data_IF_502084154979
#
_entry.id   IF_502084154979
#
_cell.length_a   1.000
_cell.length_b   1.000
_cell.length_c   1.000
_cell.angle_alpha   90.00
_cell.angle_beta   90.00
_cell.angle_gamma   90.00
#
_symmetry.space_group_name_H-M   'P 1'
#
loop_
_entity.id
_entity.type
_entity.pdbx_description
1 polymer ?
#
# COMPACT_ATOMS: atom_id res chain seq x y z
N UNK A 1 -37.42 18.80 -7.22
CA UNK A 1 -36.51 19.81 -6.54
C UNK A 1 -34.67 19.50 -6.53
N UNK A 2 -34.60 20.65 -7.58
CA UNK A 2 -32.90 20.35 -7.60
C UNK A 2 -32.28 20.30 -6.05
N UNK A 3 -31.40 19.41 -5.76
CA UNK A 3 -30.62 19.53 -4.48
C UNK A 3 -29.41 20.39 -4.97
N UNK A 4 -29.49 21.76 -4.37
CA UNK A 4 -28.46 22.45 -3.84
C UNK A 4 -26.93 21.80 -3.53
N UNK A 5 -26.48 22.04 -4.82
CA UNK A 5 -25.04 21.85 -5.13
C UNK A 5 -24.18 21.54 -3.75
N UNK A 6 -24.19 21.64 -2.50
CA UNK A 6 -23.28 21.46 -1.04
C UNK A 6 -22.02 21.84 -1.72
N UNK A 7 -21.45 22.97 -1.49
CA UNK A 7 -19.77 23.51 -1.88
C UNK A 7 -18.83 23.20 -0.74
N UNK A 8 -18.06 22.18 -1.08
CA UNK A 8 -17.02 21.11 -0.29
C UNK A 8 -16.10 22.25 0.41
N UNK A 9 -15.88 23.55 -0.01
CA UNK A 9 -15.04 24.12 0.43
C UNK A 9 -13.15 23.96 0.12
N UNK A 10 -12.15 24.09 0.60
CA UNK A 10 -11.03 24.00 0.48
C UNK A 10 -10.39 22.98 1.12
N UNK A 11 -11.18 21.99 1.96
CA UNK A 11 -10.91 21.11 3.16
C UNK A 11 -10.87 19.69 1.72
N UNK A 12 -11.80 19.30 1.12
CA UNK A 12 -11.76 18.12 0.16
C UNK A 12 -10.43 18.34 -0.60
N UNK A 13 -10.51 19.26 -1.50
CA UNK A 13 -9.23 19.42 -2.77
C UNK A 13 -7.98 19.02 -1.85
N UNK A 14 -8.00 19.56 -0.72
CA UNK A 14 -6.66 19.61 0.09
C UNK A 14 -6.22 18.19 0.44
N UNK A 15 -7.26 17.45 1.14
CA UNK A 15 -7.19 15.76 1.27
C UNK A 15 -6.91 15.40 0.02
N UNK A 16 -8.28 15.37 -1.06
CA UNK A 16 -7.74 14.56 -1.98
C UNK A 16 -5.84 14.63 -2.73
N UNK A 17 -5.80 16.06 -3.12
CA UNK A 17 -4.29 16.02 -3.39
C UNK A 17 -3.29 15.09 -2.62
N UNK A 18 -3.33 15.77 -1.57
CA UNK A 18 -2.75 15.23 -0.65
C UNK A 18 -2.42 14.21 -0.20
N UNK A 19 -3.60 13.19 -0.49
CA UNK A 19 -3.90 11.90 -0.59
C UNK A 19 -3.59 11.36 -1.95
N UNK A 20 -3.78 11.77 -3.01
CA UNK A 20 -3.24 11.59 -4.48
C UNK A 20 -1.92 11.45 -4.76
N UNK A 21 -1.22 12.77 -4.27
CA UNK A 21 0.26 12.86 -3.95
C UNK A 21 1.19 11.58 -3.25
N UNK A 22 0.21 10.96 -2.20
CA UNK A 22 1.17 9.75 -1.78
C UNK A 22 0.97 8.50 -2.79
N UNK A 23 -0.12 8.47 -3.23
CA UNK A 23 -0.75 7.23 -4.02
C UNK A 23 0.34 7.49 -5.72
N UNK A 24 0.74 8.55 -5.84
CA UNK A 24 0.94 8.62 -7.01
C UNK A 24 2.56 8.40 -6.78
N UNK A 25 3.24 8.92 -6.04
CA UNK A 25 4.51 8.54 -5.31
C UNK A 25 4.84 7.11 -5.28
N UNK A 26 3.99 6.46 -4.67
CA UNK A 26 4.22 5.14 -4.31
C UNK A 26 4.12 4.33 -5.50
N UNK A 27 3.13 4.50 -6.73
CA UNK A 27 3.02 4.44 -8.10
C UNK A 27 4.29 4.68 -9.23
N UNK A 28 4.77 6.00 -9.11
CA UNK A 28 6.28 6.30 -9.55
C UNK A 28 6.95 5.47 -9.85
N UNK A 29 6.96 4.59 -8.66
CA UNK A 29 8.75 4.07 -8.71
C UNK A 29 8.70 2.67 -9.29
N UNK A 30 7.86 1.98 -9.91
CA UNK A 30 6.96 0.43 -10.59
C UNK A 30 7.74 1.19 -11.39
N UNK A 31 7.49 1.96 -12.28
CA UNK A 31 7.67 2.41 -13.89
C UNK A 31 9.35 2.58 -14.35
N UNK A 32 9.81 3.21 -12.77
CA UNK A 32 11.19 3.80 -12.93
C UNK A 32 12.20 2.75 -12.84
N UNK A 33 11.78 2.07 -11.76
CA UNK A 33 12.57 0.70 -10.91
C UNK A 33 14.05 0.54 -11.98
N UNK A 34 14.04 0.28 -13.14
CA UNK A 34 14.95 -0.09 -14.31
C UNK A 34 15.69 0.82 -14.85
N UNK A 35 15.74 2.04 -14.56
CA UNK A 35 16.10 3.20 -14.90
C UNK A 35 16.94 4.16 -13.37
N UNK A 36 16.30 3.79 -12.10
CA UNK A 36 17.32 3.54 -10.80
C UNK A 36 18.08 2.56 -10.87
N UNK A 37 17.82 0.98 -11.59
CA UNK A 37 18.87 0.21 -11.03
C UNK A 37 19.77 0.76 -11.65
N UNK A 38 19.86 0.99 -13.13
CA UNK A 38 20.97 1.16 -13.84
C UNK A 38 22.03 2.34 -13.66
N UNK A 39 21.33 3.51 -13.27
CA UNK A 39 21.52 4.84 -12.67
C UNK A 39 22.24 4.43 -11.78
N UNK A 40 22.23 3.90 -10.89
CA UNK A 40 22.79 3.87 -9.33
C UNK A 40 23.32 2.41 -9.27
N UNK A 41 23.40 1.39 -10.40
CA UNK A 41 24.11 -0.02 -10.32
C UNK A 41 23.43 -0.69 -8.93
N UNK A 42 22.26 -0.51 -9.17
CA UNK A 42 22.01 -1.22 -7.62
C UNK A 42 21.07 -2.89 -7.82
N UNK A 43 21.67 -3.81 -6.95
CA UNK A 43 21.13 -5.20 -7.54
C UNK A 43 19.83 -5.20 -6.99
N UNK A 44 18.66 -6.13 -7.75
CA UNK A 44 17.88 -6.78 -7.80
C UNK A 44 17.00 -6.62 -5.90
N UNK A 45 18.35 -6.82 -4.94
CA UNK A 45 17.85 -7.12 -3.60
C UNK A 45 18.31 -5.68 -3.01
N UNK A 46 18.86 -4.55 -3.33
CA UNK A 46 19.03 -3.81 -3.09
C UNK A 46 18.04 -2.47 -3.61
N UNK A 47 17.76 -2.52 -4.95
CA UNK A 47 16.34 -2.28 -5.78
C UNK A 47 15.31 -2.34 -4.87
N UNK A 48 14.66 -3.63 -4.60
CA UNK A 48 13.58 -4.00 -3.45
C UNK A 48 13.30 -3.16 -2.40
N UNK A 49 14.65 -2.74 -1.73
CA UNK A 49 14.71 -1.80 -0.64
C UNK A 49 13.95 -0.42 -0.79
N UNK A 50 14.30 -0.04 -1.78
CA UNK A 50 13.70 1.71 -2.11
C UNK A 50 12.28 1.75 -2.34
N UNK A 51 11.41 0.39 -2.71
CA UNK A 51 10.17 0.37 -2.50
C UNK A 51 10.09 -0.16 -0.77
N UNK A 52 9.97 -1.40 -0.34
CA UNK A 52 10.56 -1.59 1.04
C UNK A 52 10.44 -1.06 2.37
N UNK A 53 11.93 -0.27 2.03
CA UNK A 53 12.05 0.85 3.00
C UNK A 53 10.67 1.66 3.47
N UNK A 54 10.32 2.86 2.48
CA UNK A 54 8.72 2.95 2.66
C UNK A 54 7.99 2.46 2.85
N UNK A 55 7.19 1.34 2.54
CA UNK A 55 6.01 0.34 2.54
C UNK A 55 6.37 0.10 4.47
N UNK A 56 7.66 -0.21 4.55
CA UNK A 56 7.79 -0.66 6.24
C UNK A 56 7.68 0.40 7.41
N UNK A 57 8.19 1.40 6.80
CA UNK A 57 8.20 2.66 7.75
C UNK A 57 6.48 3.16 7.73
N UNK A 58 5.96 3.50 6.66
CA UNK A 58 4.34 3.61 6.57
C UNK A 58 3.43 3.04 7.13
N UNK A 59 3.87 1.54 6.97
CA UNK A 59 3.05 0.81 7.47
C UNK A 59 3.26 0.39 8.97
N UNK A 60 4.49 0.14 9.64
CA UNK A 60 4.47 0.06 11.31
C UNK A 60 3.92 1.56 11.98
N UNK A 61 4.05 2.54 11.23
CA UNK A 61 3.95 3.88 12.12
C UNK A 61 2.75 4.48 12.22
N UNK A 62 1.85 3.84 11.22
CA UNK A 62 0.25 4.39 10.62
C UNK A 62 -0.89 4.54 11.94
N UNK A 63 -0.57 3.64 12.95
CA UNK A 63 -1.38 3.57 13.65
C UNK A 63 -0.66 4.45 15.05
N UNK A 64 0.44 4.74 15.25
CA UNK A 64 0.78 5.53 16.12
C UNK A 64 0.87 7.28 15.54
N UNK A 65 0.96 7.11 14.27
CA UNK A 65 0.49 8.39 14.19
C UNK A 65 -1.01 8.92 13.94
N UNK A 66 -1.59 8.20 13.13
CA UNK A 66 -2.89 8.58 14.04
C UNK A 66 -3.53 8.97 14.92
N UNK A 67 -3.10 8.01 16.13
CA UNK A 67 -3.29 8.80 17.69
C UNK A 67 -2.47 9.62 18.18
N UNK A 68 -1.69 10.19 17.38
CA UNK A 68 -0.46 11.36 17.34
C UNK A 68 -1.32 12.41 16.79
N UNK A 69 -2.12 12.28 16.17
CA UNK A 69 -3.01 13.58 15.10
C UNK A 69 -3.99 14.26 16.15
N UNK A 70 -4.81 13.02 16.93
CA UNK A 70 -5.40 13.06 17.92
C UNK A 70 -5.21 13.86 19.24
N UNK A 71 -4.01 13.75 19.38
CA UNK A 71 -2.98 14.22 20.86
C UNK A 71 -2.70 15.62 20.55
N UNK A 72 -2.04 15.93 19.65
CA UNK A 72 -1.10 17.01 19.21
C UNK A 72 -1.98 18.01 18.48
N UNK A 73 -2.68 17.45 17.68
CA UNK A 73 -3.44 18.67 16.97
C UNK A 73 -3.60 18.04 15.30
N UNK A 74 -4.59 17.51 14.67
CA UNK A 74 -4.57 16.86 13.06
C UNK A 74 -3.55 17.86 12.40
N UNK A 75 -4.14 19.28 12.22
CA UNK A 75 -3.36 20.36 11.69
C UNK A 75 -2.01 19.86 11.52
N UNK A 76 -1.48 19.98 12.50
CA UNK A 76 -0.36 20.16 12.84
C UNK A 76 0.93 18.97 12.71
N UNK A 77 -0.14 18.24 12.99
CA UNK A 77 0.94 16.65 12.59
C UNK A 77 0.65 16.51 11.22
N UNK A 78 -0.43 16.78 10.33
CA UNK A 78 -0.31 16.69 8.94
C UNK A 78 0.54 17.46 8.59
N UNK A 79 0.89 18.69 8.64
CA UNK A 79 1.72 19.83 8.50
C UNK A 79 3.32 19.34 8.85
N UNK A 80 3.37 18.47 9.63
CA UNK A 80 5.01 18.03 10.03
C UNK A 80 4.98 17.01 8.97
N UNK A 81 3.81 16.00 8.83
CA UNK A 81 4.18 15.00 7.61
C UNK A 81 4.52 15.17 6.25
N UNK A 82 3.70 16.17 5.78
CA UNK A 82 3.86 16.88 4.36
C UNK A 82 5.55 17.82 4.59
N UNK A 83 5.88 18.12 5.39
CA UNK A 83 7.53 18.92 5.34
C UNK A 83 8.13 17.59 5.25
N UNK A 84 8.29 16.55 6.17
CA UNK A 84 8.91 14.95 5.72
C UNK A 84 8.73 14.41 4.67
N UNK A 85 7.79 14.09 4.12
CA UNK A 85 7.34 13.96 2.66
C UNK A 85 7.98 14.98 1.78
N UNK A 86 8.04 16.14 1.63
CA UNK A 86 8.50 16.78 0.98
C UNK A 86 9.58 16.85 0.53
N UNK A 87 10.65 16.99 1.96
CA UNK A 87 12.02 17.31 1.87
C UNK A 87 12.43 15.62 1.63
N UNK A 88 12.31 14.50 2.08
CA UNK A 88 12.55 13.51 2.16
C UNK A 88 12.00 13.20 0.22
N UNK A 89 11.39 13.38 -0.28
CA UNK A 89 11.13 13.62 -2.14
C UNK A 89 11.86 14.32 -2.45
N UNK A 90 12.70 15.25 -2.17
CA UNK A 90 13.56 16.73 -2.51
C UNK A 90 15.00 15.62 -2.79
N UNK A 91 15.22 15.02 -1.70
CA UNK A 91 16.49 14.27 -1.52
C UNK A 91 16.56 13.19 -2.35
N UNK A 92 15.41 12.71 -2.09
CA UNK A 92 15.68 11.50 -3.48
C UNK A 92 15.76 11.92 -4.72
N UNK A 93 14.89 13.02 -5.29
CA UNK A 93 15.14 13.39 -6.61
C UNK A 93 16.58 13.59 -6.99
N UNK A 94 17.76 14.28 -6.09
CA UNK A 94 18.90 14.67 -6.06
C UNK A 94 20.12 13.93 -5.56
N UNK A 95 19.84 12.82 -4.43
CA UNK A 95 20.88 12.27 -3.91
C UNK A 95 21.26 11.06 -5.21
N UNK A 96 22.88 10.82 -4.89
CA UNK A 96 23.09 9.91 -6.23
C UNK A 96 23.58 8.26 -5.19
N UNK A 97 23.42 8.69 -4.20
CA UNK A 97 23.99 7.42 -3.01
C UNK A 97 22.38 6.64 -2.83
N UNK A 98 22.83 5.23 -3.57
CA UNK A 98 21.74 4.11 -3.43
C UNK A 98 21.12 3.91 -1.89
N UNK A 99 22.34 4.30 -0.48
CA UNK A 99 21.95 3.92 0.88
C UNK A 99 21.16 5.02 1.10
N UNK A 100 21.06 5.97 0.93
CA UNK A 100 20.71 7.60 1.13
C UNK A 100 19.46 7.59 0.54
N UNK A 101 19.24 7.04 -0.83
CA UNK A 101 17.85 6.97 -1.52
C UNK A 101 17.10 6.09 -0.87
N UNK A 102 17.43 4.99 -0.09
CA UNK A 102 16.89 4.01 0.81
C UNK A 102 16.17 4.57 2.29
N UNK A 103 16.90 5.33 2.68
CA UNK A 103 16.71 6.55 3.92
C UNK A 103 15.98 7.28 3.79
N UNK A 104 15.82 7.95 2.85
CA UNK A 104 14.71 8.91 2.44
C UNK A 104 13.22 8.19 2.09
N UNK A 105 13.59 7.26 1.49
CA UNK A 105 12.32 6.59 1.27
C UNK A 105 11.78 5.96 2.65
N UNK A 106 12.52 5.34 3.18
CA UNK A 106 11.67 5.35 4.82
C UNK A 106 11.59 6.88 5.48
N UNK A 107 12.20 7.74 5.25
CA UNK A 107 11.81 9.30 6.11
C UNK A 107 10.34 9.13 4.70
N UNK A 108 10.19 9.19 3.48
CA UNK A 108 8.90 9.54 3.10
C UNK A 108 7.84 8.78 3.54
N UNK A 109 7.94 7.66 3.95
CA UNK A 109 7.34 6.42 4.22
C UNK A 109 6.60 6.75 5.76
N UNK A 110 7.53 7.63 6.41
CA UNK A 110 7.06 8.26 8.00
C UNK A 110 6.13 9.41 7.49
N UNK A 111 6.39 10.29 6.99
CA UNK A 111 5.79 11.29 5.94
C UNK A 111 4.10 11.15 5.62
N UNK A 112 4.20 9.53 5.04
CA UNK A 112 2.73 8.86 4.70
C UNK A 112 2.32 8.26 5.60
N UNK A 113 2.94 7.66 6.62
CA UNK A 113 2.38 7.28 7.90
C UNK A 113 1.21 8.35 8.92
N UNK A 114 2.21 9.62 8.21
CA UNK A 114 1.59 10.89 9.12
C UNK A 114 0.14 11.46 8.34
N UNK A 115 0.28 11.74 6.86
CA UNK A 115 -0.35 12.17 5.80
C UNK A 115 -1.94 11.17 5.74
N UNK A 116 -1.65 9.88 5.84
CA UNK A 116 -2.70 9.10 5.21
C UNK A 116 -3.89 9.31 6.49
N UNK A 117 -3.98 9.01 7.73
CA UNK A 117 -4.73 8.78 8.54
C UNK A 117 -5.52 10.34 8.74
N UNK A 118 -4.51 11.46 8.65
CA UNK A 118 -5.02 12.93 8.91
C UNK A 118 -5.61 12.90 7.89
N UNK A 119 -5.48 13.09 6.32
CA UNK A 119 -6.21 13.52 5.69
C UNK A 119 -7.95 13.02 5.69
N UNK A 120 -8.01 11.93 6.13
CA UNK A 120 -9.32 10.85 6.34
C UNK A 120 -9.63 11.40 7.52
N UNK A 121 -9.51 11.98 8.18
CA UNK A 121 -9.68 12.46 10.26
C UNK A 121 -10.46 14.13 9.04
N UNK A 122 -9.65 14.73 8.45
CA UNK A 122 -10.14 16.06 8.00
C UNK A 122 -11.36 15.81 7.21
N UNK A 123 -11.65 15.02 6.95
CA UNK A 123 -12.87 14.62 6.27
C UNK A 123 -13.89 14.16 7.10
N UNK A 124 -13.60 13.45 7.88
CA UNK A 124 -14.68 13.16 9.07
C UNK A 124 -15.08 14.51 10.35
N UNK A 125 -14.37 15.37 10.29
CA UNK A 125 -14.45 16.39 10.58
C UNK A 125 -14.86 17.48 10.35
N UNK A 126 -14.87 17.88 9.08
CA UNK A 126 -15.24 19.27 7.63
C UNK A 126 -16.70 18.68 7.10
N UNK A 127 -16.95 17.04 7.41
CA UNK A 127 -18.15 17.00 7.02
C UNK A 127 -19.31 16.42 7.53
N UNK A 128 -20.61 15.99 7.65
CA UNK A 128 -21.66 15.51 8.39
C UNK A 128 -22.64 14.58 7.05
N UNK A 129 -23.07 13.95 7.18
CA UNK A 129 -24.27 13.07 6.74
C UNK A 129 -24.15 13.12 5.26
N UNK A 130 -24.51 13.13 4.74
CA UNK A 130 -24.89 13.09 2.88
C UNK A 130 -23.16 13.14 2.45
N UNK A 131 -23.15 14.35 2.99
CA UNK A 131 -21.65 15.68 2.66
C UNK A 131 -20.48 14.55 2.78
N UNK A 132 -20.17 13.98 4.43
CA UNK A 132 -19.51 13.00 4.66
C UNK A 132 -19.21 12.17 3.50
N UNK A 133 -20.25 11.53 3.53
CA UNK A 133 -20.25 10.30 3.00
C UNK A 133 -20.36 10.40 1.34
N UNK A 134 -20.42 11.82 0.47
CA UNK A 134 -20.00 11.88 -0.81
C UNK A 134 -18.42 12.08 -0.73
N UNK A 135 -17.83 12.83 0.54
CA UNK A 135 -16.63 13.05 0.49
C UNK A 135 -15.75 11.81 0.52
N UNK A 136 -15.89 11.06 1.56
CA UNK A 136 -15.78 9.59 1.59
C UNK A 136 -15.41 8.94 0.45
N UNK A 137 -16.56 9.05 -0.52
CA UNK A 137 -16.90 8.32 -1.73
C UNK A 137 -15.17 9.11 -2.87
N UNK A 138 -15.27 10.88 -3.08
CA UNK A 138 -13.92 10.87 -3.47
C UNK A 138 -12.85 10.29 -3.31
N UNK A 139 -12.70 10.34 -1.92
CA UNK A 139 -11.77 9.91 -1.47
C UNK A 139 -11.02 8.49 -1.92
N UNK A 140 -12.00 7.88 -2.10
CA UNK A 140 -11.60 5.91 -2.71
C UNK A 140 -11.71 5.99 -3.92
N UNK A 141 -12.64 7.13 -4.71
CA UNK A 141 -11.57 7.22 -5.83
C UNK A 141 -10.52 7.46 -6.26
N UNK A 142 -10.10 8.90 -5.58
CA UNK A 142 -8.42 9.32 -5.59
C UNK A 142 -7.54 7.87 -5.41
N UNK A 143 -8.07 6.81 -4.60
CA UNK A 143 -7.23 6.00 -4.52
C UNK A 143 -7.13 5.28 -5.40
N UNK A 144 -8.28 4.65 -6.09
CA UNK A 144 -7.93 3.78 -7.83
C UNK A 144 -7.04 4.72 -8.78
N UNK A 145 -7.61 6.18 -8.73
CA UNK A 145 -6.86 7.33 -9.37
C UNK A 145 -5.24 7.32 -9.75
N UNK A 146 -5.06 7.66 -8.06
CA UNK A 146 -3.94 7.46 -7.96
C UNK A 146 -2.57 6.30 -8.30
N UNK A 147 -2.97 5.23 -8.41
CA UNK A 147 -2.31 3.71 -8.25
C UNK A 147 -2.02 4.07 -9.98
N UNK A 148 -3.40 4.04 -11.08
CA UNK A 148 -3.52 4.18 -12.18
C UNK A 148 -2.45 5.25 -13.00
N UNK A 149 -3.04 6.85 -12.53
CA UNK A 149 -2.17 7.73 -13.18
C UNK A 149 -0.50 7.91 -12.73
N UNK A 150 -0.35 7.20 -11.31
CA UNK A 150 1.37 7.45 -10.67
C UNK A 150 1.65 6.31 -11.96
N UNK A 151 1.65 4.87 -12.34
CA UNK A 151 1.95 4.89 -12.99
C UNK A 151 2.69 5.46 -14.30
N UNK A 152 1.20 5.91 -15.53
CA UNK A 152 1.25 6.84 -16.72
C UNK A 152 2.24 7.94 -16.34
N UNK A 153 1.92 8.52 -15.02
CA UNK A 153 3.07 10.22 -15.05
C UNK A 153 4.29 9.53 -15.04
N UNK A 154 4.76 8.25 -13.91
CA UNK A 154 6.12 7.79 -13.68
C UNK A 154 6.48 7.39 -15.09
N UNK A 155 5.78 6.48 -15.87
CA UNK A 155 6.01 6.55 -17.23
C UNK A 155 6.46 7.31 -18.10
N UNK A 156 5.72 8.65 -18.20
CA UNK A 156 5.91 9.52 -18.91
C UNK A 156 7.30 10.15 -18.40
N UNK A 157 7.60 10.70 -17.07
CA UNK A 157 8.83 11.07 -16.76
C UNK A 157 9.77 10.62 -16.85
N UNK A 158 9.46 9.13 -16.79
CA UNK A 158 11.10 8.40 -16.89
C UNK A 158 10.97 8.34 -18.22
N UNK A 159 10.47 8.51 -19.47
CA UNK A 159 10.86 8.06 -20.85
C UNK A 159 11.26 9.32 -21.27
N UNK A 160 10.94 10.31 -21.01
CA UNK A 160 11.16 12.01 -22.17
C UNK A 160 12.05 12.31 -20.96
N UNK A 161 12.28 12.34 -19.49
CA UNK A 161 13.48 12.90 -18.36
C UNK A 161 13.92 11.85 -17.83
N UNK A 162 13.91 12.42 -16.61
CA UNK A 162 14.64 11.25 -15.59
C UNK A 162 13.66 10.87 -14.05
N UNK A 163 14.14 10.13 -13.95
CA UNK A 163 12.62 9.18 -12.42
C UNK A 163 13.17 9.98 -11.75
N UNK A 164 13.72 11.15 -11.47
CA UNK A 164 14.15 11.67 -10.24
C UNK A 164 13.62 13.13 -10.16
N UNK A 165 12.41 13.50 -11.29
CA UNK A 165 11.40 14.53 -11.57
C UNK A 165 10.65 13.61 -11.21
N UNK A 166 10.22 12.13 -11.07
CA UNK A 166 8.91 11.36 -10.66
C UNK A 166 8.51 11.95 -8.86
N UNK A 167 10.17 11.88 -8.28
CA UNK A 167 10.03 13.00 -6.55
C UNK A 167 9.82 14.01 -7.06
N UNK A 168 10.80 14.71 -7.37
CA UNK A 168 10.87 15.95 -7.64
C UNK A 168 9.45 16.67 -7.92
N UNK A 169 8.50 16.61 -8.44
CA UNK A 169 7.34 16.85 -8.63
C UNK A 169 6.22 16.76 -7.15
N UNK A 170 6.32 16.23 -6.12
CA UNK A 170 6.11 15.89 -5.11
C UNK A 170 6.44 17.69 -4.04
N UNK A 171 7.32 18.08 -4.68
CA UNK A 171 8.06 19.15 -4.01
C UNK A 171 6.68 20.80 -3.88
N UNK A 172 7.07 21.43 -4.91
CA UNK A 172 5.78 22.02 -5.58
C UNK A 172 4.50 21.72 -4.77
N UNK A 173 3.68 20.35 -4.94
CA UNK A 173 2.85 19.28 -4.72
C UNK A 173 2.36 19.85 -3.15
N UNK A 174 3.74 19.80 -2.49
CA UNK A 174 3.92 19.55 -1.01
C UNK A 174 3.29 20.54 -0.05
N UNK A 175 4.74 21.57 -1.27
CA UNK A 175 4.23 23.25 -0.27
C UNK A 175 3.14 23.88 -0.56
N UNK A 176 2.85 24.09 -1.85
CA UNK A 176 1.19 24.19 -1.96
C UNK A 176 0.11 23.76 -1.12
N UNK A 177 0.20 22.44 -0.74
CA UNK A 177 -0.73 21.82 0.24
C UNK A 177 -0.12 22.57 2.03
N UNK A 178 0.97 22.60 1.93
CA UNK A 178 0.84 23.16 3.60
C UNK A 178 0.72 24.64 3.26
N UNK A 179 0.83 25.46 2.54
CA UNK A 179 0.05 27.16 2.78
C UNK A 179 -1.37 26.55 2.44
N UNK A 180 -2.31 25.71 1.90
CA UNK A 180 -3.18 25.91 1.48
C UNK A 180 -3.83 25.35 3.16
N UNK A 181 -2.95 24.00 3.43
CA UNK A 181 -3.60 23.96 4.99
C UNK A 181 -3.44 24.81 5.72
N UNK A 182 -2.36 25.80 6.24
CA UNK A 182 -2.02 26.77 6.77
C UNK A 182 -3.10 27.99 6.91
N UNK A 183 -3.85 27.74 5.46
CA UNK A 183 -4.78 29.15 5.22
C UNK A 183 -6.44 28.62 5.70
N UNK A 184 -6.47 27.37 5.13
CA UNK A 184 -8.03 26.93 5.16
C UNK A 184 -8.69 26.00 6.06
N UNK A 185 -7.11 25.20 6.64
CA UNK A 185 -7.97 24.15 7.97
C UNK A 185 -7.25 24.80 9.39
N UNK A 186 -8.88 24.32 9.93
CA UNK A 186 -8.46 25.00 11.35
C UNK A 186 -7.41 24.18 12.14
N UNK A 187 -7.59 24.63 13.22
CA UNK A 187 -6.85 23.54 14.80
C UNK A 187 -7.84 23.05 15.16
N UNK A 188 -7.83 21.49 14.76
CA UNK A 188 -8.60 20.58 15.49
C UNK A 188 -8.50 20.46 16.71
N UNK A 189 -9.70 20.30 17.72
CA UNK A 189 -9.48 19.94 19.25
C UNK A 189 -8.58 18.59 19.40
N UNK A 190 -8.02 18.58 20.79
CA UNK A 190 -6.96 18.11 21.02
C UNK A 190 -7.48 16.93 21.68
N UNK A 191 -7.38 15.38 22.45
CA UNK A 191 -7.63 14.98 22.94
C UNK A 191 -6.43 14.70 24.09
N UNK A 192 -6.61 15.58 25.33
CA UNK A 192 -5.63 15.23 26.23
C UNK A 192 -5.36 13.47 27.11
N UNK A 193 -6.57 13.01 26.95
CA UNK A 193 -6.42 11.94 27.68
C UNK A 193 -6.33 10.55 26.77
N UNK A 194 -5.62 10.60 25.77
CA UNK A 194 -5.14 9.62 24.99
C UNK A 194 -3.35 9.64 25.48
N UNK A 195 -2.93 8.63 25.55
CA UNK A 195 -1.77 7.96 25.64
C UNK A 195 -1.12 7.42 24.39
N UNK A 196 0.24 7.50 24.11
CA UNK A 196 0.85 7.42 23.04
C UNK A 196 1.92 5.95 23.35
N UNK A 197 1.44 5.02 22.59
CA UNK A 197 2.59 3.94 22.91
C UNK A 197 4.04 3.47 21.83
N UNK A 198 4.33 4.49 22.36
CA UNK A 198 6.29 4.76 21.64
C UNK A 198 6.85 3.51 21.28
N UNK A 199 7.12 2.66 22.43
CA UNK A 199 7.02 1.43 22.40
C UNK A 199 7.02 0.19 21.40
N UNK A 200 5.12 0.50 21.33
CA UNK A 200 4.84 -0.64 20.01
C UNK A 200 4.85 -0.11 18.89
N UNK A 201 5.13 1.12 18.79
CA UNK A 201 5.48 1.96 17.39
C UNK A 201 6.62 1.66 16.68
N UNK A 202 7.67 1.70 17.33
CA UNK A 202 9.22 1.68 17.48
C UNK A 202 9.52 0.04 17.32
N UNK A 203 9.47 -1.30 18.30
CA UNK A 203 9.18 -2.34 17.91
C UNK A 203 8.27 -2.65 17.03
N UNK A 204 7.51 -2.43 16.36
CA UNK A 204 6.62 -2.69 15.28
C UNK A 204 7.47 -2.86 14.39
N UNK A 205 7.92 -1.64 14.04
CA UNK A 205 9.11 -1.16 12.88
C UNK A 205 10.30 -2.23 13.25
N UNK A 206 10.86 -2.35 13.77
CA UNK A 206 12.10 -3.05 14.01
C UNK A 206 12.01 -4.34 13.93
N UNK A 207 10.89 -4.62 14.02
CA UNK A 207 10.16 -6.40 13.91
C UNK A 207 10.47 -6.31 12.52
N UNK A 208 9.39 -6.03 11.58
CA UNK A 208 9.16 -5.93 10.37
C UNK A 208 10.18 -5.38 9.16
N UNK A 209 10.60 -4.46 9.69
CA UNK A 209 12.64 -4.08 8.94
C UNK A 209 13.36 -5.66 9.46
N UNK A 210 13.46 -5.76 10.11
CA UNK A 210 14.20 -6.93 10.70
C UNK A 210 13.84 -7.94 9.82
N UNK A 211 12.83 -8.42 9.67
CA UNK A 211 12.18 -9.24 9.23
C UNK A 211 12.48 -9.85 7.87
N UNK A 212 12.31 -8.46 7.65
CA UNK A 212 12.62 -8.06 5.44
C UNK A 212 14.11 -8.21 6.05
N UNK A 213 15.25 -7.59 6.50
CA UNK A 213 16.04 -7.74 6.19
C UNK A 213 17.24 -9.16 6.00
N UNK A 214 16.44 -9.56 7.44
CA UNK A 214 16.63 -11.19 7.45
C UNK A 214 16.33 -12.04 6.47
N UNK A 215 15.43 -11.77 5.65
CA UNK A 215 14.72 -12.17 4.36
C UNK A 215 15.81 -11.98 3.34
N UNK A 216 16.07 -10.55 3.19
CA UNK A 216 16.76 -10.11 1.44
C UNK A 216 17.99 -9.59 1.89
N UNK A 217 18.63 -9.31 3.43
CA UNK A 217 20.35 -8.77 3.88
C UNK A 217 20.98 -10.15 3.45
N UNK A 218 22.37 -9.01 3.24
CA UNK A 218 23.69 -9.54 2.92
C UNK A 218 24.77 -10.07 4.11
N UNK A 219 24.58 -9.05 4.54
CA UNK A 219 25.56 -9.33 5.74
C UNK A 219 24.56 -9.58 7.25
N UNK A 220 25.29 -10.37 8.18
CA UNK A 220 24.48 -10.49 9.39
C UNK A 220 22.75 -10.90 9.75
N UNK A 221 22.55 -11.70 8.33
CA UNK A 221 21.15 -12.17 8.29
C UNK A 221 20.07 -12.25 8.83
N UNK A 222 21.61 -13.83 9.83
CA UNK A 222 20.74 -14.97 10.85
C UNK A 222 20.38 -13.44 12.10
N UNK A 223 21.90 -12.68 11.79
CA UNK A 223 21.54 -11.82 13.90
C UNK A 223 20.02 -10.72 13.34
N UNK A 224 19.93 -10.31 11.92
CA UNK A 224 18.67 -9.59 11.97
C UNK A 224 17.24 -10.43 12.15
N UNK A 225 17.57 -11.79 12.06
CA UNK A 225 16.09 -12.93 12.51
C UNK A 225 16.48 -12.55 13.58
N UNK A 226 17.52 -13.22 14.42
CA UNK A 226 17.11 -13.04 15.86
C UNK A 226 16.42 -11.65 16.35
N UNK A 227 17.50 -10.59 16.33
CA UNK A 227 16.41 -9.07 16.62
C UNK A 227 15.46 -9.08 16.18
N UNK A 228 14.54 -9.95 14.98
CA UNK A 228 13.26 -9.94 14.64
C UNK A 228 12.47 -10.56 15.57
N UNK A 229 13.02 -11.62 16.32
CA UNK A 229 12.29 -12.66 17.53
C UNK A 229 11.88 -11.91 18.54
N UNK A 230 13.05 -11.38 18.79
CA UNK A 230 13.57 -10.82 20.63
C UNK A 230 12.50 -9.39 20.08
N UNK A 231 12.46 -8.52 19.34
CA UNK A 231 11.22 -6.93 19.08
C UNK A 231 10.42 -7.24 18.81
N UNK A 232 9.54 -9.11 18.20
CA UNK A 232 8.60 -9.20 17.92
C UNK A 232 7.59 -9.66 19.62
N UNK A 233 8.75 -10.35 20.25
CA UNK A 233 8.18 -11.17 21.38
C UNK A 233 8.06 -9.79 22.34
N UNK A 234 8.89 -8.94 22.78
CA UNK A 234 8.58 -7.71 23.40
C UNK A 234 7.40 -7.16 22.61
N UNK A 235 7.87 -6.80 21.78
CA UNK A 235 6.12 -6.26 21.14
C UNK A 235 4.94 -6.72 21.33
N UNK A 236 4.62 -7.94 21.28
CA UNK A 236 2.79 -8.64 21.97
C UNK A 236 3.42 -8.65 23.53
N UNK A 237 4.12 -8.63 24.00
CA UNK A 237 4.67 -8.46 25.67
C UNK A 237 3.97 -7.00 25.97
N UNK A 238 4.81 -6.32 25.12
CA UNK A 238 4.02 -4.63 25.22
C UNK A 238 2.62 -4.29 24.92
N UNK A 239 1.82 -5.04 23.94
CA UNK A 239 0.79 -5.01 23.59
C UNK A 239 -0.06 -5.45 24.41
N UNK A 240 0.26 -6.45 25.37
CA UNK A 240 -0.54 -7.08 26.38
C UNK A 240 -0.64 -6.56 27.85
N UNK A 241 0.63 -5.65 27.77
CA UNK A 241 0.13 -5.16 29.20
C UNK A 241 -0.01 -3.59 29.56
N UNK A 242 0.06 -3.22 27.73
CA UNK A 242 -0.43 -1.96 27.78
C UNK A 242 -1.91 -1.36 27.97
N UNK A 243 -2.02 -0.34 28.75
CA UNK A 243 -3.74 -0.06 29.23
C UNK A 243 -4.35 0.24 27.83
N UNK A 244 -3.68 0.70 26.68
CA UNK A 244 -4.36 1.40 25.21
C UNK A 244 -3.60 0.87 24.20
N UNK A 245 -3.08 -0.41 24.12
CA UNK A 245 -2.10 -0.60 23.02
C UNK A 245 -2.71 0.03 21.43
N UNK A 246 -1.91 -0.23 21.08
CA UNK A 246 -1.76 0.43 19.31
C UNK A 246 -2.15 -0.80 18.82
N UNK A 247 -2.03 -2.41 19.23
CA UNK A 247 -3.01 -3.28 18.16
C UNK A 247 -3.39 -3.66 19.52
N UNK A 248 -4.57 -3.95 19.36
CA UNK A 248 -5.33 -4.85 21.26
C UNK A 248 -5.03 -6.16 20.36
N UNK A 249 -4.58 -7.24 21.18
CA UNK A 249 -4.12 -8.21 20.53
C UNK A 249 -5.65 -9.11 20.93
N UNK A 250 -6.77 -9.03 20.95
CA UNK A 250 -8.26 -9.26 20.94
C UNK A 250 -8.51 -9.12 19.75
N UNK A 251 -8.02 -8.34 18.76
CA UNK A 251 -8.77 -8.07 17.35
C UNK A 251 -8.17 -9.67 16.81
N UNK A 252 -7.05 -10.47 17.08
CA UNK A 252 -6.96 -11.30 16.41
C UNK A 252 -7.50 -12.58 16.94
N UNK A 253 -8.42 -12.99 17.97
CA UNK A 253 -9.25 -13.69 18.83
C UNK A 253 -10.39 -14.04 17.81
N UNK A 254 -11.15 -13.25 16.86
CA UNK A 254 -11.92 -13.59 16.01
C UNK A 254 -11.53 -14.29 14.85
N UNK A 255 -12.20 -15.09 14.60
CA UNK A 255 -11.07 -16.38 13.38
C UNK A 255 -11.51 -15.79 12.31
N UNK A 256 -12.81 -14.68 12.06
CA UNK A 256 -13.03 -14.14 10.47
C UNK A 256 -12.29 -12.95 10.63
N UNK A 257 -11.97 -12.20 11.59
CA UNK A 257 -11.04 -10.98 11.78
C UNK A 257 -9.42 -11.38 10.70
N UNK A 258 -8.85 -12.32 11.56
CA UNK A 258 -7.56 -13.12 11.67
C UNK A 258 -7.42 -13.98 10.18
N UNK A 259 -9.20 -14.09 9.07
CA UNK A 259 -8.51 -14.80 8.38
C UNK A 259 -8.35 -13.67 7.40
N UNK A 260 -9.39 -12.59 7.89
CA UNK A 260 -9.13 -11.17 6.73
C UNK A 260 -8.15 -10.51 6.42
N UNK A 261 -7.14 -10.45 7.76
CA UNK A 261 -5.98 -10.10 8.09
C UNK A 261 -4.77 -10.97 7.12
N UNK A 262 -5.25 -12.16 7.46
CA UNK A 262 -3.96 -13.24 6.44
C UNK A 262 -4.43 -13.04 4.85
N UNK A 263 -5.25 -13.36 4.53
CA UNK A 263 -5.95 -12.73 3.23
C UNK A 263 -5.38 -11.25 2.83
N UNK A 264 -4.95 -10.17 3.42
CA UNK A 264 -4.74 -8.91 3.20
C UNK A 264 -3.39 -8.87 3.14
N UNK A 265 -2.82 -9.41 3.97
CA UNK A 265 -1.26 -10.15 3.75
C UNK A 265 -0.69 -10.37 2.48
N UNK A 266 -1.18 -11.90 2.10
CA UNK A 266 -1.15 -12.00 1.18
C UNK A 266 -1.86 -12.03 -0.38
N UNK A 267 -2.37 -11.08 -0.01
CA UNK A 267 -3.31 -10.32 -1.00
C UNK A 267 -1.94 -9.33 -1.91
N UNK A 268 -1.67 -8.56 -0.50
CA UNK A 268 -0.61 -7.37 -0.95
C UNK A 268 0.58 -8.03 -1.03
N UNK A 269 1.19 -8.85 -0.74
CA UNK A 269 2.47 -9.88 -0.88
C UNK A 269 2.01 -9.94 -2.68
N UNK A 270 1.10 -10.55 -3.29
CA UNK A 270 1.15 -10.69 -4.56
C UNK A 270 0.80 -9.99 -5.54
N UNK A 271 0.31 -8.39 -5.26
CA UNK A 271 0.14 -7.45 -5.84
C UNK A 271 1.46 -6.76 -6.01
N UNK A 272 1.96 -6.31 -4.67
CA UNK A 272 3.06 -5.52 -4.74
C UNK A 272 4.38 -5.98 -5.84
N UNK A 273 4.27 -7.55 -5.09
CA UNK A 273 5.51 -7.96 -5.95
C UNK A 273 5.21 -8.12 -8.00
N UNK A 274 3.96 -8.07 -8.62
CA UNK A 274 3.42 -7.89 -9.61
C UNK A 274 4.01 -6.57 -10.08
N UNK A 275 3.15 -5.63 -9.18
CA UNK A 275 3.67 -3.78 -9.90
C UNK A 275 5.40 -4.16 -9.90
N UNK A 276 5.90 -4.49 -8.77
CA UNK A 276 7.22 -4.13 -8.84
C UNK A 276 7.89 -4.93 -9.93
N UNK A 277 7.83 -6.12 -10.32
CA UNK A 277 8.66 -6.85 -10.95
C UNK A 277 7.95 -6.85 -12.93
N UNK A 278 6.65 -6.95 -12.60
CA UNK A 278 5.76 -6.84 -14.62
C UNK A 278 6.45 -5.60 -15.32
N UNK A 279 6.69 -4.40 -14.91
CA UNK A 279 7.19 -3.26 -15.55
C UNK A 279 8.83 -3.55 -15.60
N UNK A 280 9.48 -4.17 -14.88
CA UNK A 280 10.56 -4.49 -15.15
C UNK A 280 10.87 -5.48 -16.58
N UNK A 281 10.26 -6.67 -16.33
CA UNK A 281 9.80 -7.97 -17.39
C UNK A 281 9.82 -7.36 -18.76
N UNK A 282 8.45 -6.23 -18.82
CA UNK A 282 8.04 -5.23 -19.69
C UNK A 282 8.96 -4.56 -20.45
N UNK A 283 9.76 -4.07 -19.69
CA UNK A 283 11.21 -3.22 -20.17
C UNK A 283 12.16 -4.28 -20.63
N UNK A 284 12.62 -5.19 -20.02
CA UNK A 284 13.63 -6.05 -20.03
C UNK A 284 13.54 -6.58 -21.77
N UNK A 285 12.16 -7.83 -21.31
CA UNK A 285 12.39 -8.89 -22.12
C UNK A 285 11.49 -7.99 -23.67
N UNK A 286 10.32 -7.38 -23.25
CA UNK A 286 9.76 -6.86 -24.29
C UNK A 286 10.53 -5.53 -24.93
N UNK A 287 11.46 -5.06 -24.38
CA UNK A 287 12.41 -3.47 -24.41
C UNK A 287 10.84 -2.37 -24.61
N UNK A 288 10.27 -2.52 -23.85
CA UNK A 288 9.25 -1.46 -24.11
C UNK A 288 9.61 -0.52 -23.39
N UNK A 289 9.48 1.16 -23.09
CA UNK A 289 9.77 2.24 -22.86
C UNK A 289 9.11 2.34 -21.43
N UNK A 290 9.57 3.25 -20.22
CA UNK A 290 8.55 3.33 -19.44
C UNK A 290 7.32 3.34 -19.64
N UNK A 291 7.26 4.57 -20.71
CA UNK A 291 5.43 4.89 -20.90
C UNK A 291 4.47 3.83 -21.18
N UNK A 292 5.62 2.92 -22.46
CA UNK A 292 4.79 1.57 -23.21
C UNK A 292 4.39 0.34 -21.70
N UNK A 293 5.44 0.72 -20.90
CA UNK A 293 5.06 -0.13 -19.81
C UNK A 293 4.01 0.08 -18.68
N UNK A 294 4.16 1.50 -18.98
CA UNK A 294 2.98 1.74 -18.15
C UNK A 294 1.50 1.81 -18.89
N UNK A 295 1.28 1.67 -20.49
CA UNK A 295 0.53 1.71 -20.58
C UNK A 295 -0.02 0.07 -20.93
N UNK A 296 1.05 -0.63 -20.72
CA UNK A 296 0.33 -1.90 -20.82
C UNK A 296 -0.31 -2.67 -19.25
N UNK A 297 -0.03 -1.57 -17.85
CA UNK A 297 -1.04 -1.90 -16.94
C UNK A 297 -2.06 -1.69 -17.35
N UNK A 298 -2.61 -0.75 -17.99
CA UNK A 298 -3.87 -0.62 -18.41
C UNK A 298 -5.40 -1.36 -18.28
N UNK A 299 -4.82 -2.81 -19.10
CA UNK A 299 -6.20 -3.77 -18.91
C UNK A 299 -6.14 -4.57 -17.27
N UNK A 300 -5.12 -4.11 -16.30
CA UNK A 300 -5.38 -4.55 -15.02
C UNK A 300 -6.01 -3.29 -14.09
N UNK A 301 -5.26 -2.08 -14.62
CA UNK A 301 -6.11 -0.78 -13.80
C UNK A 301 -6.94 -0.43 -14.12
N UNK A 302 -7.73 -0.59 -15.25
CA UNK A 302 -8.80 -0.53 -16.11
C UNK A 302 -9.98 -1.56 -15.31
N UNK A 303 -9.72 -2.85 -15.29
CA UNK A 303 -11.02 -3.53 -14.97
C UNK A 303 -10.67 -3.68 -13.52
N UNK A 304 -9.98 -3.30 -12.87
CA UNK A 304 -9.47 -3.02 -11.07
C UNK A 304 -10.47 -1.77 -10.87
N UNK A 305 -10.39 -0.82 -11.63
CA UNK A 305 -11.31 0.43 -11.12
C UNK A 305 -13.01 0.08 -11.61
N UNK A 306 -13.28 -0.11 -12.65
CA UNK A 306 -14.56 -0.74 -13.29
C UNK A 306 -14.95 -1.48 -12.28
N UNK A 307 -14.19 -2.76 -11.77
CA UNK A 307 -15.24 -3.82 -10.61
C UNK A 307 -15.03 -3.33 -8.90
N UNK A 308 -14.32 -2.46 -9.11
CA UNK A 308 -13.97 -1.74 -8.02
C UNK A 308 -15.58 -0.73 -7.37
N UNK A 309 -15.77 0.49 -8.81
CA UNK A 309 -17.42 0.80 -9.10
C UNK A 309 -18.65 0.01 -8.64
N UNK A 310 -18.72 -1.19 -8.90
CA UNK A 310 -19.93 -2.31 -8.53
C UNK A 310 -19.43 -3.17 -7.28
N UNK A 311 -18.75 -2.79 -6.72
CA UNK A 311 -18.44 -4.45 -5.43
C UNK A 311 -19.70 -3.50 -4.62
N UNK A 312 -19.83 -2.44 -4.19
CA UNK A 312 -21.27 -2.15 -3.72
C UNK A 312 -22.37 -2.75 -3.83
N UNK A 313 -22.90 -3.20 -5.40
CA UNK A 313 -23.80 -3.34 -5.76
C UNK A 313 -23.90 -5.32 -5.98
N UNK A 314 -22.95 -5.75 -5.82
CA UNK A 314 -22.24 -7.39 -5.78
C UNK A 314 -22.42 -7.50 -4.26
N UNK A 315 -22.24 -7.02 -3.39
CA UNK A 315 -22.18 -6.94 -1.96
C UNK A 315 -23.46 -6.55 -1.42
N UNK A 316 -24.31 -6.11 -1.81
CA UNK A 316 -25.58 -6.28 -1.68
C UNK A 316 -26.81 -7.10 -1.97
N UNK A 317 -26.04 -7.68 -3.10
CA UNK A 317 -26.79 -9.07 -3.87
C UNK A 317 -26.31 -9.88 -3.29
N UNK A 318 -25.22 -10.41 -2.87
CA UNK A 318 -24.91 -11.55 -2.66
C UNK A 318 -24.09 -11.95 -1.70
N UNK A 319 -23.55 -11.06 -1.06
CA UNK A 319 -23.22 -10.91 0.45
C UNK A 319 -21.39 -10.50 0.18
N UNK A 320 -20.70 -9.79 1.29
CA UNK A 320 -19.77 -9.57 1.06
C UNK A 320 -18.85 -10.51 0.77
N UNK A 321 -18.29 -11.68 1.67
CA UNK A 321 -17.58 -12.95 1.83
C UNK A 321 -17.83 -13.67 0.29
N UNK A 322 -19.26 -13.64 -0.39
CA UNK A 322 -18.96 -14.50 -1.63
C UNK A 322 -18.64 -13.47 -2.60
N UNK A 323 -18.47 -11.76 -2.59
CA UNK A 323 -17.59 -11.32 -3.52
C UNK A 323 -16.27 -11.62 -3.21
N UNK A 324 -15.98 -11.44 -2.01
CA UNK A 324 -14.46 -11.59 -2.05
C UNK A 324 -13.76 -12.93 -2.56
N UNK A 325 -14.72 -14.34 -1.83
CA UNK A 325 -14.12 -15.35 -2.96
C UNK A 325 -14.11 -15.59 -4.49
N UNK A 326 -15.17 -15.09 -4.64
CA UNK A 326 -15.51 -14.59 -6.65
C UNK A 326 -14.15 -13.67 -7.00
N UNK A 327 -14.01 -12.87 -5.95
CA UNK A 327 -12.67 -12.13 -6.37
C UNK A 327 -11.35 -12.37 -6.37
N UNK A 328 -11.15 -13.29 -5.37
CA UNK A 328 -9.87 -14.39 -4.98
C UNK A 328 -9.72 -14.99 -6.01
N UNK A 329 -10.66 -15.95 -6.68
CA UNK A 329 -10.65 -16.80 -7.51
C UNK A 329 -10.54 -16.00 -9.08
N UNK A 330 -10.69 -14.82 -9.58
CA UNK A 330 -10.21 -14.43 -10.56
C UNK A 330 -8.91 -13.90 -10.34
N UNK A 331 -8.48 -13.69 -9.09
CA UNK A 331 -6.81 -13.46 -8.91
C UNK A 331 -6.11 -14.82 -9.26
N UNK A 332 -6.50 -15.50 -8.86
CA UNK A 332 -6.26 -17.21 -9.17
C UNK A 332 -5.99 -17.27 -10.48
N UNK A 333 -7.40 -17.48 -10.75
CA UNK A 333 -6.78 -17.33 -12.62
C UNK A 333 -6.43 -16.45 -13.47
N UNK A 334 -6.14 -15.59 -12.86
CA UNK A 334 -4.97 -14.37 -13.95
C UNK A 334 -4.00 -15.01 -13.67
N UNK A 335 -3.50 -15.67 -12.03
CA UNK A 335 -2.29 -15.58 -11.97
C UNK A 335 -1.70 -17.28 -12.51
N UNK A 336 -2.75 -18.30 -12.79
CA UNK A 336 -2.53 -19.77 -13.50
C UNK A 336 -2.57 -19.65 -14.97
N UNK A 337 -3.11 -18.27 -15.36
CA UNK A 337 -3.36 -18.48 -16.61
C UNK A 337 -1.33 -17.59 -17.43
N UNK A 338 -1.04 -16.63 -16.16
CA UNK A 338 0.07 -15.99 -16.58
C UNK A 338 1.29 -16.80 -16.23
N UNK A 339 1.31 -17.93 -15.39
CA UNK A 339 2.08 -18.84 -15.27
C UNK A 339 2.00 -19.70 -16.39
N UNK A 340 0.67 -19.86 -16.86
CA UNK A 340 1.05 -21.21 -18.03
C UNK A 340 1.18 -21.03 -19.32
N UNK A 341 1.09 -19.38 -19.52
CA UNK A 341 1.27 -18.90 -21.13
C UNK A 341 2.58 -18.63 -20.92
N UNK A 342 3.29 -17.51 -19.94
CA UNK A 342 4.71 -16.92 -19.87
C UNK A 342 4.32 -15.79 -20.93
N UNK A 343 5.70 -15.03 -20.78
CA UNK A 343 5.87 -14.33 -21.65
C UNK A 343 6.18 -14.18 -23.42
N UNK A 344 6.58 -15.52 -23.61
CA UNK A 344 6.64 -15.98 -25.11
C UNK A 344 5.43 -16.09 -25.63
N UNK A 345 4.71 -16.38 -25.79
CA UNK A 345 3.20 -15.62 -26.10
C UNK A 345 2.91 -14.33 -26.04
N UNK A 346 3.83 -13.43 -26.01
CA UNK A 346 3.58 -12.29 -26.70
C UNK A 346 2.82 -11.74 -25.63
N UNK A 347 2.60 -10.15 -25.20
CA UNK A 347 2.04 -9.29 -24.16
C UNK A 347 1.16 -9.65 -24.36
N UNK A 348 -0.37 -10.11 -25.34
CA UNK A 348 -1.72 -9.93 -25.59
C UNK A 348 -2.12 -11.29 -24.57
N UNK A 349 -1.32 -12.62 -24.86
CA UNK A 349 -1.93 -13.68 -24.27
C UNK A 349 -0.92 -13.84 -22.79
N UNK A 350 0.16 -13.84 -22.66
CA UNK A 350 1.10 -13.65 -21.82
C UNK A 350 0.77 -12.57 -20.33
N UNK A 351 0.49 -11.42 -21.03
CA UNK A 351 0.44 -10.09 -20.10
C UNK A 351 -1.19 -9.99 -19.92
N UNK A 352 -1.33 -9.21 -20.85
CA UNK A 352 -2.67 -8.45 -21.21
C UNK A 352 -3.82 -9.37 -20.64
N UNK A 353 -4.22 -10.75 -21.04
CA UNK A 353 -5.36 -11.58 -20.49
C UNK A 353 -4.89 -11.68 -18.92
N UNK A 354 -3.89 -12.42 -18.32
CA UNK A 354 -3.70 -12.61 -16.88
C UNK A 354 -3.86 -11.25 -15.98
N UNK A 355 -3.51 -10.06 -16.56
CA UNK A 355 -4.00 -8.45 -15.93
C UNK A 355 -5.05 -8.36 -16.09
N UNK A 356 -6.28 -8.98 -17.03
CA UNK A 356 -7.54 -8.57 -16.83
C UNK A 356 -7.90 -9.37 -15.62
N UNK A 357 -7.79 -10.83 -15.31
CA UNK A 357 -8.30 -11.08 -14.70
C UNK A 357 -8.02 -10.73 -13.60
N UNK A 358 -6.57 -10.79 -12.72
CA UNK A 358 -6.32 -9.95 -11.77
C UNK A 358 -6.95 -8.59 -11.33
N UNK A 359 -7.08 -7.76 -12.46
CA UNK A 359 -7.87 -6.45 -12.24
C UNK A 359 -8.82 -6.32 -11.74
N UNK A 360 -10.16 -7.68 -12.53
CA UNK A 360 -10.98 -7.79 -11.66
C UNK A 360 -10.94 -8.27 -10.52
N UNK A 361 -10.41 -9.20 -10.18
CA UNK A 361 -10.33 -9.81 -8.83
C UNK A 361 -9.33 -8.29 -7.66
N UNK A 362 -8.67 -8.15 -8.28
CA UNK A 362 -8.15 -7.00 -7.19
C UNK A 362 -9.62 -5.64 -7.10
N UNK A 363 -10.00 -5.46 -7.94
CA UNK A 363 -11.38 -4.43 -7.68
C UNK A 363 -12.34 -4.96 -6.82
N UNK A 364 -12.72 -6.55 -7.13
CA UNK A 364 -13.51 -6.97 -6.27
C UNK A 364 -13.12 -7.37 -4.44
N UNK A 365 -11.77 -7.40 -4.27
CA UNK A 365 -11.29 -8.14 -3.10
C UNK A 365 -10.88 -6.77 -1.93
N UNK A 366 -10.77 -5.84 -2.33
CA UNK A 366 -10.18 -4.86 -1.35
C UNK A 366 -10.88 -4.34 -0.59
N UNK A 367 -12.62 -4.11 -0.95
CA UNK A 367 -13.60 -3.64 -0.21
C UNK A 367 -13.93 -4.69 1.05
N UNK A 368 -14.06 -5.47 0.59
CA UNK A 368 -14.85 -6.98 1.06
C UNK A 368 -14.05 -7.53 2.31
N UNK A 369 -12.57 -7.16 1.95
CA UNK A 369 -12.02 -7.61 3.01
C UNK A 369 -11.41 -6.59 4.10
N UNK A 370 -11.48 -5.38 3.87
CA UNK A 370 -11.86 -4.24 4.65
C UNK A 370 -12.75 -4.32 5.76
N UNK A 371 -14.01 -4.69 4.95
CA UNK A 371 -15.58 -4.53 5.75
C UNK A 371 -15.13 -6.03 7.20
N UNK A 372 -14.34 -7.05 6.49
CA UNK A 372 -14.34 -8.34 7.61
C UNK A 372 -13.28 -8.44 8.54
N UNK A 373 -12.23 -7.09 7.85
CA UNK A 373 -11.57 -6.80 8.79
C UNK A 373 -11.39 -6.35 10.12
N UNK A 374 -12.62 -5.30 9.62
CA UNK A 374 -13.08 -4.36 10.80
C UNK A 374 -14.77 -4.73 11.47
N UNK A 375 -14.56 -6.26 11.02
CA UNK A 375 -16.26 -6.47 11.49
C UNK A 375 -16.18 -6.95 12.83
N UNK A 376 -17.29 -7.05 13.38
CA UNK A 376 -17.75 -7.25 14.71
C UNK A 376 -16.67 -6.67 15.93
N UNK A 377 -15.65 -5.16 15.98
CA UNK A 377 -15.01 -4.99 16.65
C UNK A 377 -16.05 -3.68 17.14
N UNK A 378 -15.34 -3.56 18.85
CA UNK A 378 -16.14 -2.46 19.33
C UNK A 378 -15.67 -1.22 18.88
N UNK A 379 -16.74 -0.11 19.21
CA UNK A 379 -16.78 0.92 18.88
C UNK A 379 -15.62 1.58 19.06
N UNK A 380 -14.82 1.62 20.56
CA UNK A 380 -13.66 2.01 20.59
C UNK A 380 -11.97 1.41 20.21
N UNK A 381 -12.68 0.05 19.49
CA UNK A 381 -11.26 -0.59 19.21
C UNK A 381 -11.39 -0.46 17.32
N UNK A 382 -12.51 0.33 16.82
CA UNK A 382 -12.65 0.19 15.56
C UNK A 382 -11.28 1.00 14.86
N UNK A 383 -11.27 1.94 15.37
CA UNK A 383 -9.96 2.48 14.77
C UNK A 383 -8.80 1.51 14.74
N UNK A 384 -7.76 1.34 15.47
CA UNK A 384 -7.42 0.26 15.94
C UNK A 384 -7.43 -1.21 14.80
N UNK A 385 -8.41 -1.63 14.74
CA UNK A 385 -8.81 -2.72 13.66
C UNK A 385 -8.67 -1.62 12.18
N UNK A 386 -9.31 -0.70 11.70
CA UNK A 386 -8.37 -0.23 10.70
C UNK A 386 -7.36 -0.18 10.36
N UNK A 387 -6.31 0.26 11.58
CA UNK A 387 -5.34 0.48 11.58
C UNK A 387 -4.29 -0.82 11.31
N UNK A 388 -4.73 -2.12 11.93
CA UNK A 388 -3.71 -3.23 11.72
C UNK A 388 -4.33 -3.76 9.99
N UNK A 389 -5.53 -3.72 9.30
CA UNK A 389 -6.09 -3.80 7.98
C UNK A 389 -4.93 -2.98 7.22
N UNK A 390 -4.54 -2.05 7.93
CA UNK A 390 -3.58 -1.14 6.69
C UNK A 390 -1.59 -1.40 7.15
N UNK A 391 -1.51 -1.88 8.16
CA UNK A 391 -0.61 -2.02 8.38
C UNK A 391 -0.16 -3.77 8.32
N UNK A 392 -1.00 -4.68 8.16
CA UNK A 392 -0.92 -5.93 7.18
C UNK A 392 -0.86 -5.82 5.89
N UNK A 393 -1.38 -4.76 5.62
CA UNK A 393 -1.24 -4.50 4.33
C UNK A 393 -0.37 -3.85 3.60
N UNK A 394 0.75 -3.32 4.45
CA UNK A 394 2.11 -2.52 4.04
C UNK A 394 3.11 -3.60 4.27
N UNK A 395 2.79 -3.86 5.22
CA UNK A 395 4.09 -5.23 5.75
C UNK A 395 4.04 -6.64 4.86
N UNK A 396 2.84 -6.60 4.56
CA UNK A 396 2.48 -8.17 3.56
C UNK A 396 3.00 -7.55 2.02
N UNK A 397 3.37 -6.71 1.55
CA UNK A 397 3.80 -6.06 0.10
C UNK A 397 4.83 -6.00 0.60
N UNK A 398 5.95 -5.92 1.67
CA UNK A 398 7.05 -5.51 1.64
C UNK A 398 7.79 -6.83 2.12
N UNK A 399 7.12 -7.91 2.74
CA UNK A 399 7.88 -9.45 3.12
C UNK A 399 7.34 -9.97 1.48
N UNK A 400 5.99 -10.39 1.43
CA UNK A 400 6.21 -10.86 0.07
C UNK A 400 6.94 -10.53 -1.14
N UNK A 401 7.31 -9.10 -1.61
CA UNK A 401 7.95 -8.51 -2.34
C UNK A 401 9.85 -9.15 -2.30
N UNK A 402 9.81 -8.91 -0.77
CA UNK A 402 11.50 -9.47 -0.07
C UNK A 402 12.01 -11.07 -0.48
N UNK A 403 10.54 -11.99 -0.31
CA UNK A 403 10.46 -13.36 -0.86
C UNK A 403 10.68 -13.38 -2.58
N UNK A 404 10.19 -12.47 -3.28
CA UNK A 404 10.09 -12.83 -4.42
C UNK A 404 11.16 -12.76 -4.70
N UNK A 405 11.67 -11.46 -4.51
CA UNK A 405 12.97 -10.81 -4.88
C UNK A 405 14.16 -11.51 -4.60
N UNK A 406 14.32 -12.67 -3.24
CA UNK A 406 15.10 -13.20 -2.98
C UNK A 406 15.02 -14.92 -4.05
N UNK A 407 13.98 -15.16 -4.04
CA UNK A 407 14.16 -16.44 -4.53
C UNK A 407 14.35 -16.64 -5.76
N UNK A 408 14.31 -15.24 -6.75
CA UNK A 408 14.26 -14.94 -8.20
C UNK A 408 16.04 -13.91 -8.69
N UNK A 409 16.86 -14.13 -7.15
CA UNK A 409 17.81 -12.90 -7.53
C UNK A 409 19.07 -13.64 -8.06
N UNK A 410 18.81 -15.02 -7.98
CA UNK A 410 19.86 -15.93 -8.48
C UNK A 410 19.41 -15.98 -10.37
N UNK A 411 17.87 -15.64 -11.22
CA UNK A 411 17.82 -15.84 -12.36
C UNK A 411 18.21 -14.87 -13.39
N UNK A 412 19.11 -14.61 -13.94
CA UNK A 412 19.42 -13.58 -15.32
C UNK A 412 18.65 -13.75 -16.30
N UNK A 413 17.56 -14.72 -16.85
CA UNK A 413 17.08 -14.97 -17.39
C UNK A 413 15.44 -13.98 -17.42
N UNK A 414 15.48 -12.80 -17.71
CA UNK A 414 13.80 -12.18 -17.63
C UNK A 414 12.71 -12.86 -17.58
N UNK A 415 12.33 -13.68 -18.66
CA UNK A 415 11.41 -14.52 -18.41
C UNK A 415 11.04 -15.69 -17.60
N UNK A 416 11.86 -16.65 -17.48
CA UNK A 416 12.54 -17.21 -15.90
C UNK A 416 12.21 -16.97 -14.88
N UNK A 417 12.64 -15.54 -14.24
CA UNK A 417 12.42 -14.81 -13.68
C UNK A 417 11.29 -14.37 -12.92
N UNK A 418 10.25 -14.19 -14.25
CA UNK A 418 8.77 -13.63 -14.08
C UNK A 418 7.70 -14.35 -14.12
N UNK A 419 8.27 -15.85 -14.88
CA UNK A 419 7.67 -16.68 -14.32
C UNK A 419 7.57 -17.34 -13.04
N UNK A 420 8.84 -17.82 -12.75
CA UNK A 420 9.08 -18.21 -11.31
C UNK A 420 8.77 -17.12 -10.26
N UNK A 421 8.52 -15.70 -10.53
CA UNK A 421 8.04 -14.86 -9.43
C UNK A 421 6.41 -15.17 -9.38
N UNK A 422 5.86 -14.93 -10.79
CA UNK A 422 4.32 -15.33 -10.66
C UNK A 422 3.86 -17.15 -10.20
N UNK A 423 4.59 -18.01 -10.00
CA UNK A 423 4.76 -19.08 -9.38
C UNK A 423 4.32 -18.53 -7.82
N UNK A 424 5.24 -18.03 -7.05
CA UNK A 424 5.47 -17.35 -5.74
C UNK A 424 4.03 -16.58 -5.58
N UNK A 425 3.75 -15.66 -6.47
CA UNK A 425 2.51 -15.16 -6.11
C UNK A 425 1.56 -15.65 -6.22
N UNK A 426 1.14 -17.37 -7.00
CA UNK A 426 0.32 -18.23 -7.15
C UNK A 426 0.04 -18.62 -5.72
N UNK A 427 1.02 -19.19 -5.65
CA UNK A 427 0.92 -19.63 -4.04
C UNK A 427 0.51 -18.29 -2.64
N UNK A 428 0.69 -17.18 -3.07
CA UNK A 428 0.61 -16.33 -2.09
C UNK A 428 -0.63 -16.39 -2.04
N UNK A 429 -1.74 -16.78 -3.61
CA UNK A 429 -3.21 -16.21 -3.91
C UNK A 429 -4.34 -17.48 -3.11
N UNK A 430 -3.12 -18.83 -3.74
CA UNK A 430 -3.68 -19.83 -3.16
C UNK A 430 -4.08 -19.73 -1.31
N UNK A 431 -3.03 -19.26 -0.88
CA UNK A 431 -3.21 -19.37 0.77
C UNK A 431 -4.07 -17.83 0.86
N UNK A 432 -4.50 -16.92 0.82
CA UNK A 432 -5.79 -15.77 0.42
C UNK A 432 -7.07 -16.55 0.16
N UNK A 433 -7.08 -17.68 -0.87
CA UNK A 433 -8.13 -18.48 -1.36
C UNK A 433 -8.45 -19.25 -0.09
N UNK A 434 -7.88 -20.11 1.14
CA UNK A 434 -8.27 -20.48 1.54
C UNK A 434 -8.83 -19.56 3.29
N UNK A 435 -7.85 -18.33 3.18
CA UNK A 435 -8.32 -17.62 4.36
C UNK A 435 -9.87 -17.23 3.73
N UNK A 436 -9.99 -16.75 2.81
CA UNK A 436 -11.11 -16.42 2.38
C UNK A 436 -12.52 -17.32 2.21
N UNK A 437 -11.84 -18.56 1.75
CA UNK A 437 -13.21 -19.99 2.47
C UNK A 437 -13.06 -19.77 3.81
N UNK A 438 -12.33 -19.96 4.58
CA UNK A 438 -12.57 -19.93 6.34
C UNK A 438 -13.50 -18.78 6.57
N UNK A 439 -13.43 -17.50 5.96
CA UNK A 439 -14.59 -16.40 6.50
C UNK A 439 -15.55 -16.75 5.90
N UNK A 440 -15.36 -17.76 4.47
CA UNK A 440 -16.96 -17.95 4.15
C UNK A 440 -17.62 -18.81 5.00
N UNK A 441 -17.12 -20.06 5.50
CA UNK A 441 -17.26 -21.24 6.45
C UNK A 441 -17.76 -20.89 8.10
N UNK A 442 -17.01 -19.83 8.54
CA UNK A 442 -17.21 -19.00 9.84
C UNK A 442 -18.80 -18.66 9.97
N UNK A 443 -18.89 -17.73 9.06
CA UNK A 443 -20.14 -16.88 8.45
C UNK A 443 -21.29 -17.55 8.50
N UNK A 444 -21.09 -18.88 7.64
CA UNK A 444 -22.15 -19.86 7.36
C UNK A 444 -22.63 -20.67 8.33
N UNK A 445 -22.09 -20.45 10.03
CA UNK A 445 -22.05 -21.75 11.00
C UNK A 445 -23.11 -20.48 11.78
#
# INVERSE_FOLDING_TARGET
>A
MAQKVQKFGMVLPIVLLSYFMILLDNSIIFTSTVHISQDLQMSATLLSWVSNAYALTFGGFLLFFGRMGDIYGRKRIFQIGLVIFTVASFLVGILTSSTMIIVMRAFQGIGSAILAPTTLAFLMDAYRGQQRATAIAYYGVTAGLGASFGLLIGGLITSYSSWRYGFLINVPVGIIMFCLTQRFISQSLRDKDLVLDWWGAILSVITFSSLVYSINGNVLRWLSGVICVFAFVTFLWIESHHSKPLMPLSLFRNGMRSSAYIARFFFMSASMSYFFLMPQALQRYFWYSPLQAAFAFIPMTLTQFIFSLFVNRLTQRFSNVFVLVLGTVMNLTGYIIGVGLGLHHGYFLGVAIPMVFIGVGQGLVLGPMTVEGVSDTKADEAGAASGVVNTVHQIGGAVGLSLVSLLTSSLSNPEKMIVHSQQIMLIYVIIMLLASLNIYRLKSK
#
